data_IF_796764924796
#
_entry.id   IF_796764924796
#
_cell.length_a   1.000
_cell.length_b   1.000
_cell.length_c   1.000
_cell.angle_alpha   90.00
_cell.angle_beta   90.00
_cell.angle_gamma   90.00
#
_symmetry.space_group_name_H-M   'P 1'
#
loop_
_entity.id
_entity.type
_entity.pdbx_description
1 polymer ?
#
# COMPACT_ATOMS: atom_id res chain seq x y z
N UNK A 1 -23.09 -25.55 24.67
CA UNK A 1 -22.15 -26.47 23.79
C UNK A 1 -22.33 -25.94 22.75
N UNK A 2 -23.18 -24.75 22.17
CA UNK A 2 -23.12 -24.24 20.87
C UNK A 2 -22.02 -23.10 20.91
N UNK A 3 -21.83 -21.98 21.71
CA UNK A 3 -21.28 -21.07 21.94
C UNK A 3 -19.54 -21.30 21.91
N UNK A 4 -18.90 -22.55 22.71
CA UNK A 4 -17.94 -23.13 22.20
C UNK A 4 -17.56 -23.77 21.20
N UNK A 5 -18.08 -23.78 19.96
CA UNK A 5 -18.22 -24.56 18.73
C UNK A 5 -18.27 -23.35 18.15
N UNK A 6 -18.74 -22.20 18.21
CA UNK A 6 -18.55 -20.97 16.99
C UNK A 6 -17.47 -20.01 17.72
N UNK A 7 -16.95 -20.08 18.86
CA UNK A 7 -16.13 -20.15 19.30
C UNK A 7 -14.53 -20.52 18.72
N UNK A 8 -14.57 -21.53 18.92
CA UNK A 8 -13.53 -22.36 17.98
C UNK A 8 -14.02 -22.40 16.44
N UNK A 9 -14.57 -22.35 16.14
CA UNK A 9 -14.60 -21.75 14.31
C UNK A 9 -14.30 -20.25 14.26
N UNK A 10 -14.62 -19.66 14.89
CA UNK A 10 -14.19 -18.06 14.98
C UNK A 10 -12.58 -18.45 15.15
N UNK A 11 -12.28 -18.87 16.06
CA UNK A 11 -10.86 -18.71 16.26
C UNK A 11 -10.35 -19.64 14.97
N UNK A 12 -10.72 -20.90 14.46
CA UNK A 12 -10.22 -21.51 13.68
C UNK A 12 -9.68 -20.76 12.17
N UNK A 13 -10.62 -19.43 12.01
CA UNK A 13 -11.02 -18.33 10.70
C UNK A 13 -9.35 -18.16 10.60
N UNK A 14 -9.05 -17.73 12.00
CA UNK A 14 -7.38 -16.81 11.64
C UNK A 14 -6.77 -17.83 10.65
N UNK A 15 -6.72 -19.34 11.13
CA UNK A 15 -5.78 -20.04 10.28
C UNK A 15 -5.76 -19.99 8.49
N UNK A 16 -6.86 -19.55 8.33
CA UNK A 16 -7.67 -19.23 6.89
C UNK A 16 -6.55 -18.05 6.62
N UNK A 17 -6.41 -17.50 7.09
CA UNK A 17 -5.97 -15.53 6.58
C UNK A 17 -4.04 -15.89 7.02
N UNK A 18 -3.33 -17.16 7.16
CA UNK A 18 -2.12 -17.19 7.20
C UNK A 18 -2.02 -17.88 5.97
N UNK A 19 -2.29 -18.66 5.07
CA UNK A 19 -2.02 -18.85 3.59
C UNK A 19 -2.11 -17.61 2.68
N UNK A 20 -3.14 -17.01 3.00
CA UNK A 20 -3.30 -15.35 2.06
C UNK A 20 -2.26 -14.40 2.53
N UNK A 21 -1.59 -14.37 3.83
CA UNK A 21 -0.07 -13.73 3.92
C UNK A 21 0.99 -14.34 3.21
N UNK A 22 0.88 -15.48 3.30
CA UNK A 22 2.23 -16.38 2.55
C UNK A 22 1.85 -16.37 0.91
N UNK A 23 1.40 -15.94 0.59
CA UNK A 23 0.95 -15.87 -0.81
C UNK A 23 1.58 -14.16 -1.19
N UNK A 24 0.71 -13.07 -0.18
CA UNK A 24 1.54 -12.07 -0.71
C UNK A 24 2.86 -11.74 -0.30
N UNK A 25 4.06 -12.61 0.61
CA UNK A 25 4.95 -13.02 0.36
C UNK A 25 5.42 -13.03 -1.03
N UNK A 26 4.81 -13.88 -1.61
CA UNK A 26 5.49 -14.94 -2.90
C UNK A 26 4.84 -13.55 -4.10
N UNK A 27 3.97 -12.76 -3.77
CA UNK A 27 3.57 -11.81 -4.96
C UNK A 27 4.78 -10.83 -4.75
N UNK A 28 5.58 -10.12 -3.52
CA UNK A 28 6.27 -9.36 -3.78
C UNK A 28 7.79 -9.96 -3.90
N UNK A 29 8.17 -11.03 -3.74
CA UNK A 29 9.24 -12.06 -4.52
C UNK A 29 9.06 -11.83 -6.08
N UNK A 30 8.02 -11.87 -6.56
CA UNK A 30 7.63 -11.65 -7.58
C UNK A 30 7.72 -10.03 -8.28
N UNK A 31 6.97 -9.39 -7.68
CA UNK A 31 7.66 -7.66 -7.91
C UNK A 31 8.68 -7.51 -7.99
N UNK A 32 9.75 -7.99 -7.11
CA UNK A 32 11.18 -7.81 -6.82
C UNK A 32 11.86 -8.32 -8.03
N UNK A 33 11.55 -9.80 -8.79
CA UNK A 33 11.88 -10.07 -9.96
C UNK A 33 11.37 -8.83 -10.85
N UNK A 34 10.55 -8.50 -11.10
CA UNK A 34 10.41 -7.98 -12.30
C UNK A 34 10.91 -6.41 -11.80
N UNK A 35 10.77 -5.99 -10.78
CA UNK A 35 11.65 -4.82 -10.74
C UNK A 35 13.39 -4.73 -11.14
N UNK A 36 13.65 -5.77 -10.69
CA UNK A 36 15.43 -5.98 -11.59
C UNK A 36 15.34 -6.41 -12.65
N UNK A 37 14.54 -7.00 -13.26
CA UNK A 37 14.93 -7.04 -14.65
C UNK A 37 14.24 -5.80 -15.56
N UNK A 38 13.34 -4.52 -15.05
CA UNK A 38 13.21 -3.62 -15.61
C UNK A 38 14.71 -2.43 -15.06
N UNK A 39 15.58 -2.90 -13.83
CA UNK A 39 16.07 -2.22 -13.79
C UNK A 39 17.43 -2.53 -15.15
N UNK A 40 17.46 -3.42 -14.65
CA UNK A 40 18.55 -4.22 -15.58
C UNK A 40 18.21 -3.94 -17.02
N UNK A 41 17.31 -3.77 -18.08
CA UNK A 41 16.32 -2.97 -18.77
C UNK A 41 17.39 -2.24 -19.42
N UNK A 42 16.71 -0.93 -18.24
CA UNK A 42 17.02 0.56 -18.13
C UNK A 42 18.56 0.58 -18.43
N UNK A 43 19.09 -0.24 -17.37
CA UNK A 43 20.78 0.03 -17.29
C UNK A 43 21.73 -0.33 -18.33
N UNK A 44 21.14 -1.30 -19.24
CA UNK A 44 20.69 -1.59 -20.55
C UNK A 44 20.92 -0.47 -21.65
N UNK A 45 20.22 -0.05 -21.35
CA UNK A 45 19.67 1.14 -22.48
C UNK A 45 19.36 2.87 -22.28
N UNK A 46 20.24 2.93 -21.25
CA UNK A 46 20.38 3.91 -20.83
C UNK A 46 20.83 5.23 -21.79
N UNK A 47 21.78 4.78 -22.66
CA UNK A 47 22.56 5.25 -23.75
C UNK A 47 21.74 5.40 -25.16
N UNK A 48 20.76 4.56 -25.09
CA UNK A 48 19.71 5.38 -26.26
C UNK A 48 18.85 5.24 -25.76
N UNK A 49 18.00 5.16 -25.04
CA UNK A 49 16.82 5.74 -24.56
C UNK A 49 16.40 7.20 -24.49
N UNK A 50 14.79 7.61 -24.51
CA UNK A 50 14.52 9.23 -25.06
C UNK A 50 14.59 9.32 -23.25
N UNK A 51 14.97 10.80 -23.21
CA UNK A 51 14.26 11.28 -21.66
C UNK A 51 13.23 11.18 -21.48
N UNK A 52 12.09 11.14 -22.43
CA UNK A 52 10.97 11.17 -21.78
C UNK A 52 10.38 9.32 -21.59
N UNK A 53 11.38 8.82 -22.32
CA UNK A 53 11.08 6.75 -21.89
C UNK A 53 11.87 6.49 -20.75
N UNK A 54 12.94 7.00 -20.55
CA UNK A 54 13.93 7.22 -19.67
C UNK A 54 12.70 7.40 -17.89
N UNK A 55 12.59 8.76 -17.90
CA UNK A 55 11.53 8.97 -16.73
C UNK A 55 10.26 8.41 -16.68
N UNK A 56 9.53 8.10 -17.56
CA UNK A 56 8.58 6.83 -17.72
C UNK A 56 9.13 4.89 -17.53
N UNK A 57 10.13 4.89 -17.29
CA UNK A 57 10.83 3.64 -16.92
C UNK A 57 11.29 4.46 -15.37
N UNK A 58 11.74 5.15 -14.79
CA UNK A 58 11.73 5.32 -13.77
C UNK A 58 10.53 5.65 -12.75
N UNK A 59 9.40 5.87 -13.44
CA UNK A 59 8.36 6.25 -12.44
C UNK A 59 7.85 4.67 -12.47
N UNK A 60 8.30 3.67 -13.20
CA UNK A 60 7.68 2.51 -13.09
C UNK A 60 8.59 1.66 -12.44
N UNK A 61 9.43 1.59 -11.99
CA UNK A 61 10.83 1.12 -10.73
C UNK A 61 9.75 1.97 -9.96
N UNK A 62 9.87 3.01 -9.07
CA UNK A 62 9.51 3.92 -8.12
C UNK A 62 7.63 2.77 -7.83
N UNK A 63 6.94 2.87 -9.13
CA UNK A 63 5.36 2.44 -8.49
C UNK A 63 5.67 1.13 -8.09
N UNK A 64 6.58 0.33 -8.31
CA UNK A 64 6.74 -0.89 -8.01
C UNK A 64 7.50 -0.74 -6.09
N UNK A 65 7.94 -0.14 -6.07
CA UNK A 65 8.96 0.08 -4.97
C UNK A 65 7.46 0.62 -3.83
N UNK A 66 6.70 1.56 -4.37
CA UNK A 66 5.31 1.75 -3.23
C UNK A 66 4.28 0.76 -3.08
N UNK A 67 3.93 -0.23 -4.26
CA UNK A 67 3.71 -1.50 -4.15
C UNK A 67 3.81 -2.23 -3.40
N UNK A 68 4.91 -2.30 -3.65
CA UNK A 68 5.92 -3.40 -2.43
C UNK A 68 6.07 -2.98 -1.13
N UNK A 69 5.71 -1.52 -0.82
CA UNK A 69 6.16 -1.52 0.70
C UNK A 69 4.49 -1.33 1.40
N UNK A 70 3.23 -1.12 0.32
CA UNK A 70 2.28 -1.48 0.30
C UNK A 70 2.00 -2.41 0.97
N UNK A 71 2.27 -3.86 0.12
CA UNK A 71 2.11 -5.25 0.31
C UNK A 71 2.99 -5.66 1.59
N UNK A 72 4.59 -5.28 2.18
CA UNK A 72 5.01 -5.36 3.23
C UNK A 72 4.41 -4.73 4.45
N UNK A 73 3.40 -3.78 4.60
CA UNK A 73 2.68 -3.01 5.64
C UNK A 73 1.37 -3.72 5.48
N UNK A 74 0.84 -4.19 4.77
CA UNK A 74 -0.86 -4.91 4.96
C UNK A 74 -0.41 -6.59 5.75
N UNK A 75 0.58 -6.92 4.65
CA UNK A 75 1.45 -8.27 5.25
C UNK A 75 1.47 -8.43 6.50
N UNK A 76 2.69 -7.35 7.06
CA UNK A 76 3.04 -7.08 8.56
C UNK A 76 1.81 -6.92 9.29
N UNK A 77 1.45 -5.94 9.33
CA UNK A 77 -0.07 -5.56 9.98
C UNK A 77 -0.61 -6.31 9.98
N UNK A 78 -1.72 -7.36 9.59
CA UNK A 78 -2.35 -8.14 8.80
C UNK A 78 -2.62 -9.82 9.58
N UNK A 79 -0.72 -9.72 9.73
CA UNK A 79 -0.61 -11.15 10.34
C UNK A 79 -0.72 -10.90 11.91
N UNK A 80 -0.05 -9.58 12.12
CA UNK A 80 0.04 -9.27 13.51
C UNK A 80 -1.10 -9.06 14.07
N UNK A 81 -2.51 -9.08 13.37
CA UNK A 81 -3.44 -8.78 14.24
C UNK A 81 -4.56 -9.53 13.89
N UNK A 82 -4.68 -10.48 12.77
CA UNK A 82 -5.40 -11.76 12.80
C UNK A 82 -4.82 -13.05 12.66
N UNK A 83 -3.27 -13.09 13.06
CA UNK A 83 -2.82 -14.83 13.06
C UNK A 83 -2.07 -14.58 14.71
N UNK A 84 -0.92 -13.92 14.68
CA UNK A 84 -0.28 -13.93 16.27
C UNK A 84 0.79 -12.65 16.23
N UNK A 85 0.58 -12.39 17.21
CA UNK A 85 1.81 -11.36 17.63
C UNK A 85 3.41 -12.14 17.30
N UNK A 86 4.08 -11.53 16.55
CA UNK A 86 5.18 -11.70 15.99
C UNK A 86 6.30 -11.70 17.43
N UNK A 87 6.11 -12.63 18.03
CA UNK A 87 7.33 -13.15 19.55
C UNK A 87 8.37 -12.86 18.58
N UNK A 88 9.18 -11.75 18.10
CA UNK A 88 10.83 -11.89 17.68
C UNK A 88 11.41 -12.75 19.04
N UNK A 89 11.60 -13.30 19.47
CA UNK A 89 12.45 -13.84 20.27
C UNK A 89 13.44 -12.65 21.16
N UNK A 90 14.15 -13.35 21.92
CA UNK A 90 15.49 -12.01 23.20
C UNK A 90 16.34 -12.42 22.11
N UNK A 91 16.63 -11.49 21.56
CA UNK A 91 18.00 -11.09 20.91
C UNK A 91 17.73 -10.52 19.97
N UNK A 92 17.08 -10.25 18.52
CA UNK A 92 17.17 -9.27 17.88
C UNK A 92 16.73 -8.82 18.31
N UNK A 93 17.20 -6.99 17.42
CA UNK A 93 16.66 -5.85 17.17
C UNK A 93 15.33 -5.91 16.88
N UNK A 94 14.50 -5.39 18.45
CA UNK A 94 13.00 -4.78 17.84
C UNK A 94 13.01 -4.19 17.08
N UNK A 95 12.62 -4.32 15.66
CA UNK A 95 11.95 -3.28 14.85
C UNK A 95 11.31 -2.50 15.35
N UNK A 96 11.47 -1.54 15.87
CA UNK A 96 10.51 -0.64 16.39
C UNK A 96 9.49 0.09 15.96
N UNK A 97 9.70 -0.12 14.41
CA UNK A 97 8.73 0.75 14.04
C UNK A 97 7.43 -0.62 13.73
N UNK A 98 8.05 -1.66 13.90
CA UNK A 98 6.76 -3.16 13.94
C UNK A 98 5.42 -2.67 15.01
N UNK A 99 6.46 -2.83 15.87
CA UNK A 99 5.87 -2.43 17.36
C UNK A 99 4.64 -1.14 17.62
N UNK A 100 4.57 -0.31 16.67
CA UNK A 100 3.66 0.69 16.22
C UNK A 100 3.00 0.85 15.51
N UNK A 101 1.99 -0.33 14.58
CA UNK A 101 1.39 -0.21 13.67
C UNK A 101 -0.26 -0.38 14.56
N UNK A 102 -0.59 0.94 15.56
CA UNK A 102 -1.94 0.61 15.61
C UNK A 102 -2.80 0.38 14.50
N UNK A 103 -3.97 -0.14 14.42
CA UNK A 103 -4.94 -0.23 13.53
C UNK A 103 -5.03 0.98 12.52
N UNK A 104 -5.44 2.18 13.63
CA UNK A 104 -5.63 3.45 12.69
C UNK A 104 -4.84 3.83 12.27
N UNK A 105 -3.08 3.99 12.58
CA UNK A 105 -2.05 4.20 12.05
C UNK A 105 -2.01 3.65 10.85
N UNK A 106 -2.35 2.41 10.50
CA UNK A 106 -2.24 1.28 9.30
C UNK A 106 -2.66 2.24 8.70
N UNK A 107 -4.30 2.32 8.45
CA UNK A 107 -5.60 2.63 7.76
C UNK A 107 -4.99 4.04 6.99
N UNK A 108 -4.50 4.65 7.74
CA UNK A 108 -4.21 6.76 6.79
C UNK A 108 -2.70 5.77 6.18
N UNK A 109 -1.40 5.14 6.38
CA UNK A 109 -0.93 4.60 5.37
C UNK A 109 -0.97 4.17 4.08
N UNK A 110 -1.89 3.35 4.48
CA UNK A 110 -2.42 2.72 3.37
C UNK A 110 -3.23 3.74 2.46
N UNK A 111 -4.34 4.40 2.33
CA UNK A 111 -4.70 5.72 2.02
C UNK A 111 -3.83 6.37 1.24
N UNK A 112 -2.09 7.02 1.97
CA UNK A 112 -1.71 7.77 1.47
C UNK A 112 -0.27 7.21 0.59
N UNK A 113 -0.44 5.82 0.62
CA UNK A 113 0.18 5.41 -0.57
C UNK A 113 -0.21 5.14 -1.96
N UNK A 114 -2.33 4.97 -1.41
CA UNK A 114 -3.03 4.59 -2.45
C UNK A 114 -2.90 6.04 -3.52
N UNK A 115 -2.88 7.26 -2.80
CA UNK A 115 -2.70 8.42 -3.55
C UNK A 115 -1.28 8.86 -3.91
N UNK A 116 -0.40 8.31 -3.86
CA UNK A 116 0.96 8.49 -3.85
C UNK A 116 1.38 7.46 -5.30
N UNK A 117 0.82 6.43 -5.30
CA UNK A 117 0.53 5.27 -6.87
C UNK A 117 -0.45 6.43 -6.96
N UNK A 118 -1.54 6.91 -7.33
CA UNK A 118 -2.66 7.30 -8.38
C UNK A 118 -1.91 8.88 -8.86
N UNK A 119 -0.55 9.04 -7.75
CA UNK A 119 -0.42 10.43 -8.40
C UNK A 119 0.57 10.05 -9.77
N UNK A 120 1.57 9.28 -9.45
CA UNK A 120 2.39 8.54 -10.35
C UNK A 120 1.62 8.04 -11.24
N UNK A 121 0.48 7.10 -11.94
CA UNK A 121 -0.05 6.51 -13.06
C UNK A 121 -0.59 8.43 -13.98
N UNK A 122 -1.03 9.02 -12.70
CA UNK A 122 -1.36 10.61 -13.46
C UNK A 122 -0.58 11.07 -13.95
N UNK A 123 0.24 11.23 -13.36
CA UNK A 123 1.88 11.62 -13.92
C UNK A 123 2.09 11.28 -15.24
N UNK A 124 2.34 10.22 -15.23
CA UNK A 124 2.31 8.94 -16.49
C UNK A 124 1.44 8.79 -17.35
N UNK A 125 0.01 9.10 -17.38
CA UNK A 125 -1.01 9.44 -17.91
C UNK A 125 -0.76 11.09 -19.25
N UNK A 126 -0.25 11.75 -18.19
CA UNK A 126 0.08 13.43 -18.51
C UNK A 126 1.46 12.90 -19.63
N UNK A 127 2.29 12.46 -19.18
CA UNK A 127 3.38 12.07 -20.07
C UNK A 127 3.37 11.77 -21.37
N UNK A 128 2.22 10.79 -21.63
CA UNK A 128 1.39 10.13 -22.60
C UNK A 128 0.58 10.77 -23.29
N UNK A 129 0.07 11.97 -22.91
CA UNK A 129 -1.31 12.60 -23.37
C UNK A 129 -1.81 12.88 -25.05
N UNK A 130 -0.37 13.32 -25.50
CA UNK A 130 -0.20 12.99 -26.92
C UNK A 130 -0.97 11.49 -27.56
N UNK A 131 -0.98 10.40 -27.09
CA UNK A 131 -1.44 9.71 -27.31
C UNK A 131 -2.89 9.21 -27.23
N UNK A 132 -3.36 9.78 -26.17
CA UNK A 132 -4.93 9.76 -25.90
C UNK A 132 -5.43 10.96 -26.18
N UNK A 133 -5.24 11.95 -26.96
CA UNK A 133 -5.80 12.65 -27.57
C UNK A 133 -6.04 12.65 -29.29
N UNK A 134 -4.82 11.89 -29.65
CA UNK A 134 -4.83 11.28 -31.21
C UNK A 134 -6.09 9.82 -31.57
N UNK A 135 -6.13 9.44 -30.07
CA UNK A 135 -7.16 8.23 -30.41
C UNK A 135 -8.64 8.14 -29.76
N UNK A 136 -9.03 9.87 -29.91
CA UNK A 136 -10.49 10.05 -29.42
C UNK A 136 -10.97 9.71 -27.99
N UNK A 137 -9.55 9.55 -27.58
CA UNK A 137 -10.14 8.81 -25.97
C UNK A 137 -9.75 10.17 -24.94
N UNK A 138 -9.83 11.49 -25.24
CA UNK A 138 -9.43 12.62 -24.30
C UNK A 138 -10.46 13.06 -23.08
N UNK A 139 -11.65 11.86 -22.64
CA UNK A 139 -12.35 11.77 -21.94
C UNK A 139 -10.88 10.99 -20.59
N UNK A 140 -10.34 10.20 -21.05
CA UNK A 140 -9.85 9.48 -20.15
C UNK A 140 -8.96 10.01 -19.70
N UNK A 141 -8.41 11.11 -19.50
CA UNK A 141 -7.66 11.99 -19.28
C UNK A 141 -7.87 12.63 -17.68
N UNK A 142 -9.42 13.14 -18.08
CA UNK A 142 -10.20 13.60 -17.16
C UNK A 142 -10.77 12.61 -16.31
N UNK A 143 -11.20 11.22 -16.97
CA UNK A 143 -11.44 10.18 -15.97
C UNK A 143 -10.52 10.34 -14.87
N UNK A 144 -8.61 9.92 -15.16
CA UNK A 144 -7.45 9.29 -14.43
C UNK A 144 -7.69 10.67 -13.27
N UNK A 145 -8.03 11.85 -13.71
CA UNK A 145 -8.22 13.22 -12.79
C UNK A 145 -8.86 13.05 -11.63
N UNK A 146 -10.38 12.47 -12.02
CA UNK A 146 -11.76 12.30 -11.09
C UNK A 146 -11.06 11.21 -10.02
N UNK A 147 -10.45 10.24 -10.33
CA UNK A 147 -10.11 9.33 -9.72
C UNK A 147 -9.30 9.68 -8.48
N UNK A 148 -7.95 9.82 -9.07
CA UNK A 148 -7.06 10.48 -8.09
C UNK A 148 -7.91 11.20 -7.10
N UNK A 149 -8.63 12.80 -7.42
CA UNK A 149 -9.45 13.86 -6.51
C UNK A 149 -10.36 12.90 -5.73
N UNK A 150 -10.73 11.36 -5.97
CA UNK A 150 -11.66 10.87 -5.25
C UNK A 150 -10.77 10.35 -4.52
N UNK A 151 -9.46 9.47 -4.37
CA UNK A 151 -8.30 9.04 -3.43
C UNK A 151 -7.87 9.67 -2.49
N UNK A 152 -7.49 11.46 -3.01
CA UNK A 152 -6.96 12.44 -2.13
C UNK A 152 -8.45 13.04 -1.46
N UNK A 153 -9.32 13.42 -1.81
CA UNK A 153 -10.54 13.59 -0.79
C UNK A 153 -10.75 12.44 0.10
N UNK A 154 -10.39 10.97 0.06
CA UNK A 154 -10.92 9.76 0.97
C UNK A 154 -10.19 9.67 2.18
N UNK A 155 -8.62 9.85 1.55
CA UNK A 155 -7.25 10.03 2.25
C UNK A 155 -7.56 11.18 3.77
N UNK A 156 -7.59 12.58 2.67
CA UNK A 156 -7.96 13.73 3.65
C UNK A 156 -9.19 13.22 4.86
N UNK A 157 -10.60 12.42 4.33
CA UNK A 157 -11.58 12.52 5.13
C UNK A 157 -10.85 11.30 6.19
N UNK A 158 -10.04 10.13 5.76
CA UNK A 158 -9.96 9.61 6.61
C UNK A 158 -8.82 10.14 7.39
N UNK A 159 -8.10 10.82 7.00
CA UNK A 159 -7.26 11.68 8.43
C UNK A 159 -7.65 12.55 9.31
N UNK A 160 -8.63 13.61 8.69
CA UNK A 160 -9.83 14.02 9.54
C UNK A 160 -10.86 13.31 10.71
N UNK A 161 -10.54 12.02 10.17
CA UNK A 161 -12.01 11.19 11.10
C UNK A 161 -10.85 10.67 12.24
N UNK A 162 -9.59 10.34 11.71
CA UNK A 162 -8.65 9.63 12.79
C UNK A 162 -8.45 10.95 13.82
N UNK A 163 -8.70 11.96 13.49
CA UNK A 163 -7.37 13.48 14.50
C UNK A 163 -8.72 13.47 15.44
N UNK A 164 -10.17 13.31 15.00
CA UNK A 164 -11.26 13.42 15.95
C UNK A 164 -11.60 12.20 16.83
N UNK A 165 -11.13 11.56 16.12
CA UNK A 165 -11.53 9.92 16.86
C UNK A 165 -10.43 10.02 18.12
N UNK A 166 -9.16 10.40 17.62
CA UNK A 166 -8.05 10.51 18.73
C UNK A 166 -8.21 11.32 19.98
N UNK A 167 -8.88 12.43 19.80
CA UNK A 167 -8.94 13.70 20.31
C UNK A 167 -10.08 13.81 21.51
N UNK A 168 -11.07 12.43 20.91
CA UNK A 168 -12.37 11.95 22.12
C UNK A 168 -11.56 11.21 22.94
N UNK A 169 -10.66 10.25 22.53
CA UNK A 169 -9.99 9.65 23.34
C UNK A 169 -9.26 10.03 24.51
N UNK A 170 -8.24 10.93 24.11
CA UNK A 170 -7.26 11.60 25.20
C UNK A 170 -8.44 12.77 26.81
N UNK A 171 -9.42 13.35 25.86
CA UNK A 171 -10.42 13.81 26.44
C UNK A 171 -10.89 12.97 28.01
N UNK A 172 -11.00 11.64 27.88
CA UNK A 172 -11.57 10.98 28.81
C UNK A 172 -10.56 10.59 29.92
N UNK A 173 -9.18 10.73 29.42
CA UNK A 173 -8.38 9.87 30.41
C UNK A 173 -7.66 11.42 31.35
N UNK A 174 -8.46 12.50 31.10
CA UNK A 174 -7.98 13.57 32.34
C UNK A 174 -8.91 13.89 33.60
N UNK A 175 -9.90 12.63 33.39
CA UNK A 175 -11.16 13.01 34.52
C UNK A 175 -11.25 11.72 35.89
N UNK A 176 -10.12 11.46 35.48
CA UNK A 176 -9.74 10.49 36.70
C UNK A 176 -8.63 10.30 38.03
#
# INVERSE_FOLDING_TARGET
>A
MMERAIEKLLFASRWIMAPVYLGLSLALVALGIKFFLELYHLLATVFTTSEADLVLILLALVDMVLVGSLIVMVMFSGYENFVSALDVEEGGEKLSWLGKLDANSLKLKVASSIVAISSIHLLRAFMKAPDYIDEDNGDALMWFVIIHLTFVVSAVMMGVLDRITSSQHRGHKGEV
#
